data_IF_817754238064
#
_entry.id   IF_817754238064
#
_cell.length_a   1.000
_cell.length_b   1.000
_cell.length_c   1.000
_cell.angle_alpha   90.00
_cell.angle_beta   90.00
_cell.angle_gamma   90.00
#
_symmetry.space_group_name_H-M   'P 1'
#
loop_
_entity.id
_entity.type
_entity.pdbx_description
1 polymer ?
#
# COMPACT_ATOMS: atom_id res chain seq x y z
N UNK A 1 20.70 1.71 -7.85
CA UNK A 1 21.60 1.35 -6.45
C UNK A 1 21.21 2.33 -5.20
N UNK A 2 21.82 4.03 -5.23
CA UNK A 2 21.18 4.83 -3.99
C UNK A 2 19.94 4.72 -3.68
N UNK A 3 18.68 4.46 -4.70
CA UNK A 3 17.56 4.36 -3.97
C UNK A 3 17.17 3.17 -3.18
N UNK A 4 17.78 2.03 -3.54
CA UNK A 4 17.64 0.56 -2.52
C UNK A 4 18.47 1.00 -1.38
N UNK A 5 19.52 1.76 -1.36
CA UNK A 5 20.18 2.45 -0.31
C UNK A 5 19.35 2.96 0.66
N UNK A 6 18.88 4.24 -0.08
CA UNK A 6 18.06 4.64 1.00
C UNK A 6 16.68 4.33 1.53
N UNK A 7 16.01 3.37 0.81
CA UNK A 7 15.25 2.49 1.54
C UNK A 7 15.88 1.47 2.25
N UNK A 8 17.02 0.66 2.18
CA UNK A 8 16.81 -0.56 3.16
C UNK A 8 18.69 -0.78 3.62
N UNK A 9 19.40 0.60 3.39
CA UNK A 9 20.58 0.98 4.03
C UNK A 9 20.50 2.55 4.84
N UNK A 10 19.17 2.61 5.37
CA UNK A 10 19.53 3.86 5.99
C UNK A 10 20.30 4.30 7.05
N UNK A 11 21.46 5.27 6.81
CA UNK A 11 22.14 4.92 8.58
C UNK A 11 21.42 5.11 9.82
N UNK A 12 20.47 5.87 9.53
CA UNK A 12 19.00 5.72 11.06
C UNK A 12 18.52 3.90 10.47
N UNK A 13 18.86 3.33 11.84
CA UNK A 13 18.04 2.18 11.87
C UNK A 13 16.79 2.25 11.99
N UNK A 14 15.82 1.30 11.44
CA UNK A 14 14.31 1.92 10.90
C UNK A 14 13.62 0.36 10.66
N UNK A 15 12.39 0.47 11.25
CA UNK A 15 11.27 -0.65 11.32
C UNK A 15 10.16 0.13 10.80
N UNK A 16 9.67 -0.82 9.98
CA UNK A 16 8.62 -0.25 9.30
C UNK A 16 7.14 -1.46 9.46
N UNK A 17 6.33 -1.21 10.69
CA UNK A 17 5.11 -1.85 10.88
C UNK A 17 3.19 -1.61 10.04
N UNK A 18 3.39 -2.18 9.49
CA UNK A 18 2.43 -2.20 8.16
C UNK A 18 1.02 -2.65 8.17
N UNK A 19 0.28 -2.72 8.10
CA UNK A 19 -1.06 -3.10 8.29
C UNK A 19 -2.21 -2.90 6.98
N UNK A 20 -2.58 -4.06 6.25
CA UNK A 20 -3.13 -3.73 5.17
C UNK A 20 -4.80 -3.27 5.54
N UNK A 21 -5.60 -3.21 7.00
CA UNK A 21 -6.46 -2.15 6.63
C UNK A 21 -6.57 -1.71 8.57
N UNK A 22 -7.13 -0.66 8.77
CA UNK A 22 -7.42 0.01 10.18
C UNK A 22 -8.31 -1.04 10.88
N UNK A 23 -8.38 -1.12 12.47
CA UNK A 23 -9.45 -1.44 13.08
C UNK A 23 -10.60 -1.71 12.75
N UNK A 24 -11.36 -2.35 12.45
CA UNK A 24 -13.07 -2.65 12.07
C UNK A 24 -13.04 -2.54 10.60
N UNK A 25 -11.79 -2.91 9.92
CA UNK A 25 -12.18 -2.94 8.75
C UNK A 25 -11.77 -4.64 8.36
N UNK A 26 -12.03 -4.82 7.10
CA UNK A 26 -11.45 -6.14 5.90
C UNK A 26 -10.10 -5.69 5.21
N UNK A 27 -9.45 -6.52 5.05
CA UNK A 27 -8.16 -6.54 4.69
C UNK A 27 -8.74 -7.35 2.84
N UNK A 28 -8.98 -6.34 2.31
CA UNK A 28 -9.85 -7.01 0.98
C UNK A 28 -8.91 -7.82 -0.30
N UNK A 29 -9.27 -8.48 -0.91
CA UNK A 29 -9.09 -8.58 -2.24
C UNK A 29 -9.93 -8.98 -3.17
N UNK A 30 -9.02 -9.49 -4.69
CA UNK A 30 -9.97 -9.83 -5.79
C UNK A 30 -8.73 -11.54 -6.17
N UNK A 31 -9.59 -12.07 -6.93
CA UNK A 31 -8.90 -13.52 -7.82
C UNK A 31 -7.40 -12.63 -8.58
N UNK A 32 -8.22 -11.42 -9.49
CA UNK A 32 -6.87 -11.04 -10.27
C UNK A 32 -5.73 -10.20 -9.49
N UNK A 33 -5.93 -9.33 -8.81
CA UNK A 33 -4.62 -8.91 -7.70
C UNK A 33 -4.20 -9.47 -6.31
N UNK A 34 -4.77 -10.55 -6.14
CA UNK A 34 -4.89 -10.79 -4.70
C UNK A 34 -5.42 -9.89 -3.26
N UNK A 35 -4.44 -9.43 -2.75
CA UNK A 35 -4.72 -8.42 -1.47
C UNK A 35 -3.77 -7.43 -2.18
N UNK A 36 -4.96 -6.72 -2.07
CA UNK A 36 -5.35 -5.29 -2.58
C UNK A 36 -3.98 -4.45 -2.02
N UNK A 37 -3.68 -4.22 -0.90
CA UNK A 37 -2.74 -3.39 -0.27
C UNK A 37 -1.34 -4.09 -0.50
N UNK A 38 -1.16 -5.43 -0.40
CA UNK A 38 0.06 -5.74 -1.10
C UNK A 38 0.58 -5.88 -2.38
N UNK A 39 -0.50 -6.07 -3.26
CA UNK A 39 -0.13 -5.75 -4.91
C UNK A 39 0.04 -4.39 -5.41
N UNK A 40 -0.61 -3.11 -4.37
CA UNK A 40 -0.21 -2.31 -4.48
C UNK A 40 1.01 -1.59 -3.44
N UNK A 41 1.10 -2.29 -2.78
CA UNK A 41 2.57 -2.03 -2.57
C UNK A 41 3.77 -2.22 -2.83
N UNK A 42 3.56 -3.23 -3.72
CA UNK A 42 4.67 -3.80 -4.40
C UNK A 42 4.79 -3.36 -5.66
N UNK A 43 3.37 -3.04 -6.17
CA UNK A 43 3.85 -1.93 -7.99
C UNK A 43 4.57 -0.66 -7.40
N UNK A 44 3.89 -0.18 -6.12
CA UNK A 44 4.34 1.33 -5.75
C UNK A 44 6.05 1.37 -5.56
N UNK A 45 6.85 0.37 -4.87
CA UNK A 45 7.84 0.17 -4.65
C UNK A 45 8.50 -0.22 -5.88
N UNK A 46 8.11 -1.24 -6.73
CA UNK A 46 8.92 -1.38 -8.28
C UNK A 46 8.49 -0.20 -9.27
N UNK A 47 7.72 1.07 -8.78
CA UNK A 47 7.61 2.29 -9.78
C UNK A 47 8.83 3.39 -8.99
N UNK A 48 8.31 3.37 -8.00
CA UNK A 48 9.77 4.18 -6.83
C UNK A 48 11.12 4.02 -7.40
N UNK A 49 11.41 2.73 -7.25
CA UNK A 49 12.76 2.34 -8.05
C UNK A 49 12.94 2.13 -9.14
N UNK A 50 11.78 2.12 -10.32
CA UNK A 50 12.36 2.26 -11.57
C UNK A 50 12.62 3.51 -12.20
N UNK A 51 12.07 4.87 -11.24
CA UNK A 51 11.92 6.18 -11.51
C UNK A 51 13.21 6.57 -11.75
N UNK A 52 13.78 6.90 -12.94
CA UNK A 52 15.03 8.08 -13.34
C UNK A 52 14.83 9.35 -13.07
N UNK A 53 13.94 10.29 -12.74
CA UNK A 53 13.36 11.40 -12.80
C UNK A 53 13.36 11.90 -11.19
N UNK A 54 13.23 11.24 -9.87
CA UNK A 54 13.09 11.69 -8.89
C UNK A 54 14.49 10.99 -8.40
N UNK A 55 15.18 11.93 -7.76
CA UNK A 55 16.51 11.38 -6.87
C UNK A 55 16.44 10.65 -5.59
N UNK A 56 15.02 11.30 -5.06
CA UNK A 56 14.94 11.53 -3.36
C UNK A 56 13.48 10.05 -3.58
N UNK A 57 14.32 9.32 -2.76
CA UNK A 57 12.71 7.77 -2.30
C UNK A 57 12.88 7.92 -0.70
N UNK A 58 11.63 8.05 -0.13
CA UNK A 58 11.35 7.39 0.98
C UNK A 58 10.33 6.78 1.62
N UNK A 59 9.98 5.88 2.58
CA UNK A 59 8.79 4.90 2.77
C UNK A 59 7.75 5.63 2.86
N UNK A 60 7.58 6.68 3.54
CA UNK A 60 6.39 7.63 3.11
C UNK A 60 5.73 7.54 1.98
N UNK A 61 6.91 7.80 0.53
CA UNK A 61 5.87 7.95 -0.12
C UNK A 61 5.62 6.71 -1.06
N UNK A 62 6.87 5.69 -0.91
CA UNK A 62 6.33 4.33 -1.24
C UNK A 62 5.19 3.92 -0.63
N UNK A 63 4.75 4.27 0.68
CA UNK A 63 3.65 3.30 1.54
C UNK A 63 2.46 4.30 1.24
N UNK A 64 2.62 5.48 1.56
CA UNK A 64 1.38 6.66 1.16
C UNK A 64 0.63 6.72 -0.35
N UNK A 65 1.39 6.23 -1.68
CA UNK A 65 0.92 5.73 -2.81
C UNK A 65 -0.08 4.32 -2.97
N UNK A 66 0.75 3.58 -1.92
CA UNK A 66 0.12 1.92 -1.74
C UNK A 66 -1.04 1.94 -1.31
N UNK A 67 -0.94 2.93 -0.16
CA UNK A 67 -2.58 3.19 0.69
C UNK A 67 -3.44 3.68 -0.21
N UNK A 68 -3.45 5.14 -0.94
CA UNK A 68 -3.90 5.53 -2.01
C UNK A 68 -4.78 4.79 -2.62
N UNK A 69 -4.12 3.88 -3.57
CA UNK A 69 -4.63 2.88 -4.71
C UNK A 69 -5.55 2.07 -4.46
N UNK A 70 -4.77 1.67 -2.99
CA UNK A 70 -5.67 0.69 -1.77
C UNK A 70 -7.17 0.98 -1.26
N UNK A 71 -7.17 2.39 -0.98
CA UNK A 71 -8.34 3.08 -0.87
C UNK A 71 -9.45 3.17 -2.19
N UNK A 72 -8.56 3.56 -2.88
CA UNK A 72 -9.29 3.69 -4.37
C UNK A 72 -9.92 2.23 -4.68
N UNK A 73 -9.06 1.33 -4.86
CA UNK A 73 -10.04 0.01 -5.33
C UNK A 73 -10.94 -1.04 -4.37
N UNK A 74 -10.65 -0.29 -3.03
CA UNK A 74 -11.64 -0.64 -1.70
C UNK A 74 -12.83 -0.36 -2.45
N UNK A 75 -12.93 1.42 -2.58
CA UNK A 75 -14.50 1.95 -2.74
C UNK A 75 -15.07 1.55 -4.08
N UNK A 76 -14.46 0.81 -5.22
CA UNK A 76 -14.70 0.07 -6.46
C UNK A 76 -15.09 -1.29 -6.02
N UNK A 77 -14.83 -1.52 -5.01
CA UNK A 77 -15.02 -3.20 -5.42
C UNK A 77 -16.28 -3.55 -4.04
N UNK A 78 -17.40 -4.74 -4.44
CA UNK A 78 -18.06 -4.89 -3.30
C UNK A 78 -17.52 -6.29 -2.10
N UNK A 79 -17.32 -6.21 -0.99
CA UNK A 79 -17.10 -7.14 -0.36
C UNK A 79 -18.05 -8.49 0.08
N UNK A 80 -18.77 -8.22 0.00
CA UNK A 80 -20.10 -9.19 0.08
C UNK A 80 -21.52 -9.27 -0.66
N UNK A 81 -22.06 -10.12 -1.00
CA UNK A 81 -23.10 -10.16 -1.72
C UNK A 81 -24.18 -9.99 -0.67
N UNK A 82 -25.59 -8.91 -1.37
CA UNK A 82 -25.50 -8.22 -2.25
C UNK A 82 -24.74 -7.48 -2.97
N UNK A 83 -24.76 -6.93 -3.98
CA UNK A 83 -23.77 -5.91 -4.75
C UNK A 83 -24.78 -4.92 -4.45
N UNK A 84 -24.66 -4.03 -3.24
CA UNK A 84 -25.20 -2.44 -2.47
C UNK A 84 -24.25 -2.31 -2.19
N UNK A 85 -24.72 -0.59 -1.74
CA UNK A 85 -23.91 0.62 -1.34
C UNK A 85 -23.14 0.19 -0.40
N UNK A 86 -24.04 -0.82 0.58
CA UNK A 86 -23.84 -1.29 2.17
C UNK A 86 -22.66 -1.99 2.28
N UNK A 87 -22.05 -2.62 1.24
CA UNK A 87 -20.88 -4.18 1.20
C UNK A 87 -19.90 -3.64 0.40
N UNK A 88 -19.90 -2.10 -0.13
CA UNK A 88 -18.83 -1.54 -0.67
C UNK A 88 -17.70 -1.93 0.10
N UNK A 89 -16.19 -2.22 0.09
CA UNK A 89 -15.15 -2.37 0.81
C UNK A 89 -14.59 -1.47 1.26
N UNK A 90 -14.41 -1.02 2.06
CA UNK A 90 -14.06 -0.13 3.17
C UNK A 90 -12.33 -0.43 3.98
N UNK A 91 -11.58 -0.12 2.98
CA UNK A 91 -9.72 -0.33 3.49
C UNK A 91 -9.19 0.49 3.15
N UNK A 92 -8.53 0.59 4.33
CA UNK A 92 -7.19 1.98 4.70
C UNK A 92 -6.19 2.05 5.50
N UNK A 93 -4.86 0.88 4.92
CA UNK A 93 -4.16 0.42 5.35
C UNK A 93 -3.00 1.58 6.27
N UNK A 94 -2.59 1.55 7.46
CA UNK A 94 -2.29 1.89 8.36
C UNK A 94 -0.55 1.50 8.36
N UNK A 95 0.35 2.66 8.86
CA UNK A 95 1.57 2.08 8.60
C UNK A 95 2.24 3.15 9.51
N UNK A 96 3.35 2.37 10.52
CA UNK A 96 4.02 3.34 11.77
C UNK A 96 5.63 2.60 10.86
N UNK A 97 6.41 4.03 11.33
CA UNK A 97 8.42 4.27 11.57
C UNK A 97 8.83 4.63 12.51
N UNK A 98 9.32 3.55 12.73
CA UNK A 98 10.28 3.67 14.42
C UNK A 98 11.82 3.80 13.85
#
# INVERSE_FOLDING_TARGET
LEKCRALFLNTKRMSLLMTAAEKGQLASCNVELGAFFSFYFKSSLENALRDVKSKNISWYQVIDKAKMQTVEKAKRTYCSKPHIATNICRQTPQYQVF
#
